data_IF_894724909864
#
_entry.id   IF_894724909864
#
_cell.length_a   1.000
_cell.length_b   1.000
_cell.length_c   1.000
_cell.angle_alpha   90.00
_cell.angle_beta   90.00
_cell.angle_gamma   90.00
#
_symmetry.space_group_name_H-M   'P 1'
#
loop_
_entity.id
_entity.type
_entity.pdbx_description
1 polymer ?
#
# COMPACT_ATOMS: atom_id res chain seq x y z
N UNK A 1 31.39 -11.19 -15.78
CA UNK A 1 30.01 -10.76 -16.55
C UNK A 1 29.29 -11.69 -16.25
N UNK A 2 27.91 -11.46 -15.43
CA UNK A 2 27.04 -12.21 -15.66
C UNK A 2 26.32 -12.16 -16.53
N UNK A 3 25.80 -13.42 -17.29
CA UNK A 3 24.99 -13.94 -18.71
C UNK A 3 23.64 -13.52 -18.45
N UNK A 4 23.26 -13.89 -19.78
CA UNK A 4 21.87 -13.70 -19.74
C UNK A 4 20.85 -15.02 -19.09
N UNK A 5 22.09 -16.11 -19.02
CA UNK A 5 21.85 -17.43 -18.32
C UNK A 5 21.73 -17.72 -17.19
N UNK A 6 22.83 -17.00 -16.37
CA UNK A 6 23.20 -16.31 -14.47
C UNK A 6 21.87 -15.53 -14.25
N UNK A 7 21.48 -15.12 -14.92
CA UNK A 7 19.93 -13.70 -14.40
C UNK A 7 18.82 -14.59 -14.73
N UNK A 8 18.96 -15.68 -15.68
CA UNK A 8 17.65 -16.45 -15.60
C UNK A 8 17.83 -17.48 -14.28
N UNK A 9 19.11 -17.54 -13.98
CA UNK A 9 19.45 -18.44 -12.78
C UNK A 9 18.83 -17.98 -11.54
N UNK A 10 19.57 -16.99 -11.53
CA UNK A 10 19.17 -15.90 -10.18
C UNK A 10 17.28 -16.02 -9.99
N UNK A 11 16.64 -15.56 -11.03
CA UNK A 11 15.30 -14.90 -11.26
C UNK A 11 14.72 -16.87 -10.62
N UNK A 12 15.70 -17.89 -11.09
CA UNK A 12 14.83 -19.04 -10.51
C UNK A 12 15.30 -19.65 -9.44
N UNK A 13 16.17 -19.39 -8.82
CA UNK A 13 16.55 -19.22 -7.42
C UNK A 13 15.42 -18.69 -6.39
N UNK A 14 14.36 -17.61 -6.58
CA UNK A 14 13.17 -16.94 -6.45
C UNK A 14 12.36 -18.38 -5.78
N UNK A 15 12.53 -19.79 -6.22
CA UNK A 15 11.65 -20.90 -5.93
C UNK A 15 11.89 -21.30 -4.48
N UNK A 16 13.45 -21.10 -4.28
CA UNK A 16 13.86 -20.91 -2.77
C UNK A 16 12.72 -20.71 -1.83
N UNK A 17 11.74 -19.89 -2.05
CA UNK A 17 11.13 -18.72 -1.14
C UNK A 17 9.45 -19.80 -0.93
N UNK A 18 9.74 -20.96 -1.60
CA UNK A 18 8.29 -21.81 -1.72
C UNK A 18 8.04 -22.31 -0.47
N UNK A 19 9.71 -22.58 0.64
CA UNK A 19 9.50 -23.10 2.14
C UNK A 19 9.26 -22.49 2.97
N UNK A 20 8.77 -20.96 2.73
CA UNK A 20 8.01 -20.20 3.71
C UNK A 20 6.55 -20.41 3.76
N UNK A 21 5.87 -21.11 2.47
CA UNK A 21 4.45 -21.69 2.44
C UNK A 21 3.73 -22.48 3.64
N UNK A 22 2.23 -22.45 4.10
CA UNK A 22 1.87 -22.69 4.34
C UNK A 22 2.03 -24.53 4.55
N UNK A 23 1.76 -24.80 3.22
CA UNK A 23 1.92 -26.28 2.64
C UNK A 23 2.97 -25.67 1.62
N UNK A 24 4.16 -25.97 1.39
CA UNK A 24 5.18 -26.16 0.34
C UNK A 24 4.64 -27.20 -0.55
N UNK A 25 3.82 -28.01 -0.51
CA UNK A 25 3.51 -28.85 -1.67
C UNK A 25 1.95 -29.09 -1.87
N UNK A 26 1.17 -27.80 -1.72
CA UNK A 26 -0.02 -27.28 -1.96
C UNK A 26 0.41 -26.84 -3.30
N UNK A 27 -0.31 -27.26 -4.25
CA UNK A 27 -0.23 -26.49 -6.15
C UNK A 27 -0.50 -25.60 -6.24
N UNK A 28 -2.16 -24.76 -5.47
CA UNK A 28 -2.38 -23.95 -5.45
C UNK A 28 -1.15 -22.85 -5.03
N UNK A 29 -1.15 -22.75 -3.89
CA UNK A 29 0.24 -21.77 -3.02
C UNK A 29 1.33 -21.91 -3.71
N UNK A 30 1.73 -22.94 -4.27
CA UNK A 30 2.71 -22.85 -5.39
C UNK A 30 2.46 -21.91 -6.44
N UNK A 31 1.49 -21.80 -7.06
CA UNK A 31 0.93 -21.52 -8.80
C UNK A 31 0.98 -19.57 -7.61
N UNK A 32 0.26 -19.52 -6.79
CA UNK A 32 0.10 -18.41 -6.52
C UNK A 32 0.92 -17.66 -6.05
N UNK A 33 2.32 -17.96 -5.64
CA UNK A 33 3.51 -18.02 -5.10
C UNK A 33 4.19 -17.60 -6.26
N UNK A 34 4.33 -18.06 -7.35
CA UNK A 34 5.38 -18.14 -8.62
C UNK A 34 4.39 -16.74 -8.89
N UNK A 35 2.81 -16.68 -9.19
CA UNK A 35 2.27 -15.70 -9.94
C UNK A 35 2.94 -14.16 -9.17
N UNK A 36 3.00 -14.09 -7.84
CA UNK A 36 3.66 -13.05 -6.95
C UNK A 36 5.24 -12.95 -7.30
N UNK A 37 5.96 -13.94 -7.78
CA UNK A 37 7.34 -13.72 -8.38
C UNK A 37 7.53 -13.21 -9.98
N UNK A 38 6.52 -13.35 -10.49
CA UNK A 38 6.11 -12.62 -11.54
C UNK A 38 6.08 -11.07 -11.68
N UNK A 39 5.01 -11.40 -10.97
CA UNK A 39 4.45 -9.99 -10.62
C UNK A 39 5.65 -8.91 -10.12
N UNK A 40 6.55 -9.08 -9.15
CA UNK A 40 7.42 -8.46 -8.32
C UNK A 40 8.78 -8.56 -9.39
N UNK A 41 8.77 -8.98 -10.34
CA UNK A 41 9.80 -8.78 -11.49
C UNK A 41 9.55 -7.89 -12.59
N UNK A 42 7.69 -7.54 -12.63
CA UNK A 42 7.15 -6.71 -13.31
C UNK A 42 7.05 -5.17 -12.97
N UNK A 43 6.99 -5.46 -11.48
CA UNK A 43 6.95 -4.44 -10.75
C UNK A 43 8.51 -3.69 -10.78
N UNK A 44 9.53 -4.41 -10.68
CA UNK A 44 10.77 -4.47 -10.47
C UNK A 44 11.45 -3.53 -11.70
N UNK A 45 10.83 -3.39 -12.89
CA UNK A 45 10.76 -2.42 -14.01
C UNK A 45 11.26 -1.25 -14.18
N UNK A 46 9.49 -0.71 -13.16
CA UNK A 46 9.49 0.72 -13.23
C UNK A 46 11.05 1.29 -12.18
N UNK A 47 11.68 1.10 -11.53
CA UNK A 47 12.89 1.32 -10.70
C UNK A 47 13.76 0.78 -11.43
N UNK A 48 14.04 -0.58 -11.84
CA UNK A 48 15.33 -0.71 -12.70
C UNK A 48 16.28 0.36 -13.37
N UNK A 49 15.83 1.12 -14.13
CA UNK A 49 15.98 1.97 -14.75
C UNK A 49 15.78 3.55 -14.67
N UNK A 50 15.35 3.62 -13.61
CA UNK A 50 15.21 4.97 -13.20
C UNK A 50 16.69 5.39 -12.82
N UNK A 51 16.50 7.04 -13.29
CA UNK A 51 17.98 8.12 -12.80
C UNK A 51 17.37 9.00 -12.34
N UNK A 52 18.74 8.52 -10.85
CA UNK A 52 18.24 10.17 -10.15
C UNK A 52 18.61 11.55 -10.57
N UNK A 53 19.49 11.77 -11.63
CA UNK A 53 19.84 12.84 -12.01
C UNK A 53 18.09 13.43 -13.45
N UNK A 54 17.18 12.39 -13.38
CA UNK A 54 15.79 12.46 -14.14
C UNK A 54 14.99 11.90 -13.71
N UNK A 55 14.72 12.55 -12.60
CA UNK A 55 13.53 11.60 -11.59
C UNK A 55 12.41 11.61 -12.56
N UNK A 56 11.64 10.73 -12.39
CA UNK A 56 9.91 10.67 -12.47
C UNK A 56 9.55 9.69 -11.40
N UNK A 57 8.48 9.97 -11.08
CA UNK A 57 7.08 9.30 -9.95
C UNK A 57 6.52 8.10 -10.84
N UNK A 58 7.02 6.92 -10.58
CA UNK A 58 6.69 5.94 -11.43
C UNK A 58 5.88 5.07 -10.20
N UNK A 59 4.76 4.24 -10.52
CA UNK A 59 4.00 3.97 -9.97
C UNK A 59 5.10 2.26 -8.86
N UNK A 60 4.49 2.44 -7.46
CA UNK A 60 5.04 1.51 -6.51
C UNK A 60 4.33 0.04 -5.99
N UNK A 61 2.63 0.29 -6.04
CA UNK A 61 2.20 -0.40 -5.57
C UNK A 61 0.77 -0.18 -6.52
N UNK A 62 -0.18 -1.17 -7.18
CA UNK A 62 -1.06 -0.48 -7.51
C UNK A 62 -2.28 -1.96 -7.56
N UNK A 63 -3.34 -1.51 -7.79
CA UNK A 63 -4.60 -2.55 -8.23
C UNK A 63 -3.91 -3.75 -9.05
N UNK A 64 -2.72 -3.52 -10.40
CA UNK A 64 -1.94 -4.69 -10.98
C UNK A 64 -0.77 -4.65 -9.98
N UNK A 65 0.16 -4.11 -10.05
CA UNK A 65 1.01 -4.30 -8.98
C UNK A 65 0.94 -4.69 -7.69
N UNK A 66 -0.04 -5.37 -7.51
CA UNK A 66 -0.74 -5.63 -5.99
C UNK A 66 0.16 -6.72 -5.50
N UNK A 67 1.34 -5.86 -4.33
CA UNK A 67 1.70 -7.03 -3.53
C UNK A 67 1.63 -6.01 -2.04
N UNK A 68 2.53 -6.73 -1.17
CA UNK A 68 3.54 -6.41 0.61
C UNK A 68 2.28 -5.26 0.95
N UNK A 69 0.97 -5.84 1.06
CA UNK A 69 -0.48 -5.58 1.53
C UNK A 69 -1.11 -4.15 1.14
N UNK A 70 -0.76 -3.76 -0.38
CA UNK A 70 -1.39 -2.75 -0.85
C UNK A 70 -2.69 -1.76 -0.20
N UNK A 71 -2.25 -0.55 0.17
CA UNK A 71 -3.47 -0.26 0.73
C UNK A 71 -4.35 0.73 -0.56
N UNK A 72 -5.46 -0.35 0.08
CA UNK A 72 -6.67 0.19 -1.84
C UNK A 72 -7.17 1.38 -1.55
N UNK A 73 -6.49 2.55 -0.25
CA UNK A 73 -7.64 3.61 -0.49
C UNK A 73 -6.55 4.37 -1.08
N UNK A 74 -4.89 4.28 -1.15
CA UNK A 74 -3.66 5.27 -1.67
C UNK A 74 -3.43 4.97 -2.85
N UNK A 75 -2.79 5.96 -3.85
CA UNK A 75 -2.27 5.74 -4.76
C UNK A 75 -0.71 6.02 -4.34
N UNK A 76 0.20 4.96 -4.68
CA UNK A 76 1.46 5.45 -4.38
C UNK A 76 2.79 5.23 -5.75
N UNK A 77 3.39 6.73 -5.98
CA UNK A 77 4.51 6.70 -6.31
C UNK A 77 5.87 6.73 -5.59
N UNK A 78 6.90 6.30 -6.46
CA UNK A 78 8.41 6.01 -6.20
C UNK A 78 8.64 7.23 -7.07
N UNK A 79 10.16 7.71 -6.57
CA UNK A 79 10.89 8.50 -7.45
C UNK A 79 12.78 8.24 -6.81
N UNK A 80 13.06 7.67 -7.57
CA UNK A 80 14.75 7.47 -7.18
C UNK A 80 15.71 9.28 -7.32
N UNK A 81 16.26 9.64 -6.11
CA UNK A 81 17.32 10.90 -6.18
C UNK A 81 18.50 10.04 -5.54
N UNK A 82 19.28 11.70 -5.58
CA UNK A 82 20.14 11.61 -5.25
C UNK A 82 20.44 13.01 -4.12
N UNK A 83 20.56 12.62 -2.81
CA UNK A 83 20.38 13.55 -1.70
C UNK A 83 21.27 14.67 -1.53
N UNK A 84 22.52 14.91 -2.98
CA UNK A 84 23.01 15.92 -3.01
C UNK A 84 22.78 16.70 -3.87
N UNK A 85 21.19 16.71 -4.51
CA UNK A 85 20.89 16.85 -5.54
C UNK A 85 19.84 18.56 -5.04
N UNK A 86 19.81 19.16 -6.14
CA UNK A 86 18.36 20.16 -5.70
C UNK A 86 17.28 19.73 -6.65
N UNK A 87 16.02 19.56 -5.96
CA UNK A 87 14.74 18.92 -6.76
C UNK A 87 13.89 20.12 -6.55
N UNK A 88 13.10 20.13 -7.97
CA UNK A 88 11.94 21.06 -7.61
C UNK A 88 10.74 20.16 -7.79
N UNK A 89 10.32 20.48 -7.02
CA UNK A 89 8.71 19.83 -7.16
C UNK A 89 7.71 20.95 -7.09
N UNK A 90 6.38 20.46 -7.78
CA UNK A 90 5.48 21.27 -8.52
C UNK A 90 4.33 20.63 -8.90
N UNK A 91 3.21 21.46 -8.66
CA UNK A 91 1.72 20.55 -9.20
C UNK A 91 0.53 21.28 -8.92
N UNK A 92 -0.51 20.13 -8.61
CA UNK A 92 -1.77 20.63 -8.28
C UNK A 92 -1.80 19.52 -6.93
N UNK A 93 -2.23 20.00 -5.68
CA UNK A 93 -2.59 19.19 -4.72
C UNK A 93 -3.78 18.45 -4.58
N UNK A 94 -4.57 18.71 -5.68
CA UNK A 94 -6.22 17.66 -5.40
C UNK A 94 -6.65 17.71 -4.38
N UNK A 95 -7.73 16.86 -4.20
CA UNK A 95 -9.09 17.32 -3.16
C UNK A 95 -8.80 15.92 -2.61
N UNK A 96 -7.76 15.12 -2.61
CA UNK A 96 -7.24 13.91 -1.54
C UNK A 96 -6.84 14.38 0.10
N UNK A 97 -7.59 13.16 0.65
CA UNK A 97 -7.65 13.38 2.09
C UNK A 97 -6.26 14.43 2.72
N UNK A 98 -4.97 13.51 2.20
CA UNK A 98 -3.89 14.06 2.58
C UNK A 98 -2.89 14.00 1.31
N UNK A 99 -1.64 14.01 1.48
CA UNK A 99 -0.74 14.02 -0.06
C UNK A 99 0.27 13.48 1.00
N UNK A 100 1.44 12.88 1.02
CA UNK A 100 2.38 12.96 1.95
C UNK A 100 3.52 12.09 1.14
N UNK A 101 4.87 12.51 1.49
CA UNK A 101 6.22 12.18 0.87
C UNK A 101 7.12 11.51 1.97
N UNK A 102 7.26 10.11 1.86
CA UNK A 102 8.56 9.73 2.75
C UNK A 102 9.71 10.08 1.96
N UNK A 103 11.26 10.35 2.38
CA UNK A 103 12.28 10.84 1.99
C UNK A 103 13.34 9.60 2.79
N UNK A 104 13.79 8.94 1.80
CA UNK A 104 14.53 7.54 2.72
C UNK A 104 15.92 7.73 2.13
N UNK A 105 17.00 7.02 3.16
CA UNK A 105 18.73 6.85 3.06
C UNK A 105 18.18 5.58 1.65
N UNK A 106 17.55 4.96 1.53
CA UNK A 106 17.06 3.51 0.98
C UNK A 106 15.95 3.64 -0.14
N UNK A 107 15.28 2.29 -0.31
CA UNK A 107 13.99 2.56 -0.80
C UNK A 107 13.92 0.77 -1.45
N UNK A 108 12.50 0.56 -1.94
CA UNK A 108 12.13 -0.36 -1.87
C UNK A 108 12.11 -0.67 -3.26
N UNK A 109 12.92 0.15 -4.29
CA UNK A 109 12.99 -0.05 -6.07
C UNK A 109 14.57 -0.92 -5.96
N UNK A 110 14.71 -1.70 -6.87
CA UNK A 110 15.55 -2.33 -7.62
C UNK A 110 17.57 -2.42 -7.46
N UNK A 111 17.57 -1.11 -7.48
CA UNK A 111 18.78 -0.50 -7.31
C UNK A 111 19.11 -0.17 -5.55
N UNK A 112 18.04 -0.18 -5.25
CA UNK A 112 17.39 0.90 -3.84
C UNK A 112 18.40 -1.05 -2.45
N UNK A 113 19.50 -0.08 -2.15
CA UNK A 113 18.85 -0.91 -0.71
C UNK A 113 18.14 -0.67 0.31
N UNK A 114 17.46 -1.09 1.47
CA UNK A 114 16.58 -0.77 2.05
C UNK A 114 17.42 0.33 3.27
N UNK A 115 16.37 1.83 3.68
CA UNK A 115 17.11 2.42 4.49
C UNK A 115 15.98 3.14 5.98
N UNK A 116 16.46 3.72 6.65
CA UNK A 116 15.10 4.38 7.10
C UNK A 116 14.75 5.95 6.67
N UNK A 117 13.85 5.86 6.84
CA UNK A 117 13.18 7.26 6.74
C UNK A 117 13.50 8.68 7.36
N UNK A 118 14.22 9.62 6.63
CA UNK A 118 14.60 10.93 7.07
C UNK A 118 13.81 11.83 7.33
N UNK A 119 12.62 11.35 6.82
CA UNK A 119 11.80 12.45 7.07
C UNK A 119 10.56 12.45 6.55
N UNK A 120 9.31 13.58 6.44
CA UNK A 120 8.43 13.29 5.79
C UNK A 120 8.19 14.49 5.22
N UNK A 121 7.43 14.86 3.91
CA UNK A 121 6.84 16.37 3.71
C UNK A 121 5.73 16.08 3.17
N UNK A 122 4.59 16.92 4.68
CA UNK A 122 3.16 16.77 4.48
C UNK A 122 2.91 18.18 3.57
N UNK A 123 2.46 17.65 2.28
CA UNK A 123 1.67 18.45 1.12
C UNK A 123 1.06 19.34 1.55
N UNK A 124 -0.03 19.38 2.77
CA UNK A 124 -0.96 19.86 3.38
C UNK A 124 -0.41 20.99 4.35
N UNK A 125 0.79 21.42 4.58
CA UNK A 125 1.44 22.11 4.89
C UNK A 125 2.46 23.34 4.05
N UNK A 126 2.11 23.14 2.75
CA UNK A 126 2.62 23.73 1.63
C UNK A 126 1.32 25.34 1.16
N UNK A 127 2.47 26.11 1.08
CA UNK A 127 1.67 26.83 0.55
C UNK A 127 1.08 26.94 -1.04
N UNK A 128 -0.17 27.20 -0.84
CA UNK A 128 -0.91 26.93 -2.45
C UNK A 128 -1.47 28.42 -2.78
N UNK A 129 -1.75 28.40 -3.96
CA UNK A 129 -1.94 29.16 -5.00
C UNK A 129 -3.52 29.35 -4.93
N UNK A 130 -4.00 30.34 -5.57
CA UNK A 130 -5.44 30.27 -5.97
C UNK A 130 -6.19 29.60 -6.78
N UNK A 131 -5.46 28.60 -7.32
CA UNK A 131 -5.77 27.68 -8.37
C UNK A 131 -5.40 26.19 -7.50
N UNK A 132 -4.87 26.23 -6.30
CA UNK A 132 -4.28 24.99 -5.42
C UNK A 132 -3.07 24.52 -5.78
N UNK A 133 -2.62 25.15 -6.79
CA UNK A 133 -1.12 24.84 -7.28
C UNK A 133 -0.06 25.31 -6.01
N UNK A 134 1.08 23.94 -5.81
CA UNK A 134 2.31 24.30 -4.69
C UNK A 134 3.56 24.49 -5.60
N UNK A 135 4.35 24.54 -4.85
CA UNK A 135 5.85 24.66 -5.47
C UNK A 135 6.79 24.22 -4.35
N UNK A 136 8.09 23.45 -4.35
CA UNK A 136 8.60 23.46 -3.20
C UNK A 136 9.99 23.00 -3.50
N UNK A 137 10.77 23.59 -2.76
CA UNK A 137 12.35 23.00 -3.45
C UNK A 137 12.59 22.45 -2.07
N UNK A 138 13.41 21.27 -3.09
CA UNK A 138 13.98 19.76 -1.92
C UNK A 138 15.87 20.33 -2.32
N UNK A 139 16.80 20.29 -1.08
CA UNK A 139 18.34 20.98 -1.07
C UNK A 139 18.36 20.54 -0.01
N UNK A 140 19.97 20.29 0.23
CA UNK A 140 20.38 20.11 1.21
C UNK A 140 20.50 21.55 1.93
N UNK A 141 20.51 22.65 1.46
CA UNK A 141 20.51 24.18 1.97
C UNK A 141 19.66 24.73 1.29
N UNK A 142 18.71 25.78 1.80
CA UNK A 142 18.14 26.72 0.99
C UNK A 142 18.96 27.95 0.21
N UNK A 143 18.27 28.19 -0.99
CA UNK A 143 19.21 29.00 -1.80
C UNK A 143 18.67 30.46 -0.91
N UNK A 144 19.95 31.20 -1.06
CA UNK A 144 19.65 33.06 -0.75
C UNK A 144 18.45 33.44 -1.24
N UNK A 145 18.82 33.02 -2.13
CA UNK A 145 17.11 33.81 -2.96
C UNK A 145 16.00 33.40 -3.16
N UNK A 146 15.85 32.03 -2.58
CA UNK A 146 14.55 31.19 -2.69
C UNK A 146 13.50 31.62 -1.90
N UNK A 147 12.46 32.34 -1.50
CA UNK A 147 11.39 32.97 -0.90
C UNK A 147 9.97 32.21 -0.77
N UNK A 148 9.69 30.67 -1.59
CA UNK A 148 8.91 29.72 -1.64
C UNK A 148 9.16 28.99 -0.79
N UNK A 149 8.45 27.96 -0.38
CA UNK A 149 8.52 26.80 0.40
C UNK A 149 9.55 25.75 0.17
N UNK A 150 10.44 25.50 1.28
CA UNK A 150 11.68 24.47 1.29
C UNK A 150 11.77 23.37 1.97
N UNK A 151 11.99 22.68 1.68
CA UNK A 151 12.80 21.13 2.30
C UNK A 151 13.58 20.71 2.31
N UNK A 152 14.42 20.79 3.67
CA UNK A 152 16.14 20.48 3.60
C UNK A 152 16.10 18.86 3.11
N UNK A 153 16.77 18.70 2.14
CA UNK A 153 17.19 16.88 2.11
C UNK A 153 18.48 16.37 2.01
N UNK A 154 18.48 15.86 3.03
CA UNK A 154 19.61 15.02 3.37
C UNK A 154 20.25 14.13 2.30
N UNK A 155 21.47 14.25 2.47
CA UNK A 155 22.67 14.12 1.34
C UNK A 155 22.21 12.41 1.54
N UNK A 156 22.15 11.84 2.37
CA UNK A 156 22.32 10.26 2.55
C UNK A 156 20.57 9.77 1.73
N UNK A 157 19.66 11.04 1.06
CA UNK A 157 18.22 10.04 0.98
C UNK A 157 18.78 9.83 -0.87
N UNK A 158 17.67 8.95 -0.82
CA UNK A 158 17.82 7.88 -2.12
C UNK A 158 16.41 7.64 -2.93
N UNK A 159 15.55 8.22 -2.11
CA UNK A 159 14.14 7.49 -2.87
C UNK A 159 13.50 8.44 -2.21
N UNK A 160 12.01 8.83 -2.68
CA UNK A 160 10.84 9.54 -2.36
C UNK A 160 9.88 8.56 -2.55
N UNK A 161 8.97 8.63 -1.41
CA UNK A 161 7.91 7.79 -1.62
C UNK A 161 6.49 8.39 -1.36
N UNK A 162 5.61 8.30 -2.11
CA UNK A 162 4.71 9.35 -2.26
C UNK A 162 2.96 8.60 -2.29
N UNK A 163 2.35 8.91 -1.09
CA UNK A 163 1.24 8.13 -0.55
C UNK A 163 0.12 9.56 -1.02
N UNK A 164 -1.14 9.15 -1.60
CA UNK A 164 -2.11 10.21 -1.58
C UNK A 164 -3.32 9.09 -1.52
N UNK A 165 -3.83 9.88 -0.43
CA UNK A 165 -5.02 9.09 0.14
C UNK A 165 -6.32 9.69 -0.23
N UNK A 166 -7.58 8.43 -0.38
CA UNK A 166 -8.76 9.09 -0.47
C UNK A 166 -9.41 7.92 0.22
N UNK A 167 -10.71 8.47 0.51
CA UNK A 167 -11.87 7.02 0.54
C UNK A 167 -12.93 7.10 -0.37
N UNK A 168 -13.35 8.17 -1.22
CA UNK A 168 -14.25 8.31 -2.37
C UNK A 168 -13.23 8.13 -3.63
N UNK A 169 -13.25 7.30 -4.06
CA UNK A 169 -12.62 6.84 -5.43
C UNK A 169 -13.32 7.26 -6.15
N UNK A 170 -12.29 8.16 -7.65
CA UNK A 170 -13.54 8.34 -8.64
C UNK A 170 -13.70 10.01 -8.43
N UNK A 171 -13.97 10.43 -7.24
CA UNK A 171 -14.57 11.90 -7.13
C UNK A 171 -13.26 13.14 -6.46
N UNK A 172 -13.47 13.96 -7.09
CA UNK A 172 -12.51 14.72 -6.77
C UNK A 172 -11.21 14.66 -7.52
N UNK A 173 -10.52 15.48 -7.35
CA UNK A 173 -9.11 15.14 -8.21
C UNK A 173 -7.93 14.66 -7.33
N UNK A 174 -7.46 13.39 -8.03
CA UNK A 174 -6.11 13.37 -7.35
C UNK A 174 -4.52 14.16 -7.59
N UNK A 175 -3.96 14.40 -6.85
CA UNK A 175 -2.85 15.01 -6.48
C UNK A 175 -2.31 14.85 -7.82
N UNK A 176 -1.30 15.86 -8.75
CA UNK A 176 -0.48 16.09 -9.86
C UNK A 176 0.98 16.69 -9.48
N UNK A 177 1.88 15.71 -9.54
CA UNK A 177 3.47 16.37 -8.98
C UNK A 177 4.26 16.05 -10.22
N UNK A 178 4.88 16.50 -10.26
CA UNK A 178 6.42 17.11 -10.91
C UNK A 178 7.69 17.11 -10.21
N UNK A 179 8.63 16.28 -10.97
CA UNK A 179 9.99 16.34 -10.35
C UNK A 179 10.97 16.52 -11.18
N UNK A 180 11.67 17.75 -10.80
CA UNK A 180 12.70 18.04 -11.63
C UNK A 180 14.40 18.00 -10.82
N UNK A 181 15.32 18.18 -11.23
CA UNK A 181 16.50 18.34 -10.54
C UNK A 181 17.40 19.59 -11.23
N UNK A 182 17.66 20.69 -10.59
CA UNK A 182 17.51 22.04 -10.89
C UNK A 182 18.81 22.56 -11.66
N UNK A 183 20.25 21.85 -10.87
CA UNK A 183 21.34 22.11 -11.04
C UNK A 183 22.22 21.26 -12.12
N UNK A 184 21.11 20.00 -12.95
CA UNK A 184 21.58 19.05 -13.55
C UNK A 184 21.24 20.05 -15.26
N UNK A 185 22.16 19.68 -16.30
CA UNK A 185 21.19 20.20 -17.86
C UNK A 185 20.41 19.28 -17.33
N UNK A 186 18.91 19.22 -18.24
CA UNK A 186 18.01 18.18 -18.71
C UNK A 186 18.58 17.18 -20.26
N UNK A 187 19.28 16.33 -19.70
CA UNK A 187 19.70 15.69 -20.55
C UNK A 187 20.02 13.89 -20.49
N UNK A 188 18.96 13.59 -21.64
CA UNK A 188 18.75 12.40 -21.39
C UNK A 188 19.88 11.33 -21.48
N UNK A 189 20.18 10.12 -20.35
CA UNK A 189 21.09 9.48 -20.45
C UNK A 189 21.26 8.26 -21.53
N UNK A 190 22.18 7.75 -22.14
CA UNK A 190 22.19 6.53 -22.68
C UNK A 190 23.27 5.93 -22.11
N UNK A 191 22.51 4.63 -21.21
CA UNK A 191 23.38 3.85 -20.46
C UNK A 191 24.35 2.73 -21.00
N UNK A 192 25.66 2.92 -20.42
CA UNK A 192 26.49 1.77 -20.96
C UNK A 192 26.13 0.48 -20.90
N UNK A 193 26.81 -0.48 -21.56
CA UNK A 193 26.53 -1.85 -21.64
C UNK A 193 27.11 -2.45 -19.89
N UNK A 194 27.67 -1.72 -18.99
CA UNK A 194 28.18 -2.78 -18.02
C UNK A 194 26.58 -2.02 -16.91
N UNK A 195 26.48 -0.65 -17.49
CA UNK A 195 24.99 -0.39 -16.21
C UNK A 195 23.67 -1.28 -16.67
N UNK A 196 23.69 -1.09 -17.54
CA UNK A 196 22.87 -2.51 -18.00
C UNK A 196 22.73 -3.74 -17.65
N UNK A 197 24.03 -3.81 -17.90
CA UNK A 197 24.26 -5.69 -17.33
C UNK A 197 24.04 -5.71 -15.65
N UNK A 198 24.18 -4.30 -15.13
CA UNK A 198 24.35 -4.45 -13.81
C UNK A 198 22.60 -4.37 -13.47
N UNK A 199 21.97 -3.71 -14.10
CA UNK A 199 20.72 -3.12 -13.25
C UNK A 199 19.97 -4.65 -13.86
N UNK A 200 19.84 -4.77 -14.82
CA UNK A 200 19.52 -6.37 -15.18
C UNK A 200 19.74 -7.82 -14.27
N UNK A 201 21.11 -7.68 -13.77
CA UNK A 201 20.94 -8.82 -12.63
C UNK A 201 20.76 -8.46 -11.76
N UNK A 202 20.56 -7.35 -10.68
CA UNK A 202 19.44 -6.36 -9.87
C UNK A 202 18.66 -6.65 -10.20
N UNK A 203 17.31 -6.37 -11.07
CA UNK A 203 15.99 -6.45 -11.18
C UNK A 203 16.06 -8.39 -11.38
N UNK A 204 16.67 -9.26 -11.71
CA UNK A 204 16.43 -10.40 -11.96
C UNK A 204 16.75 -11.56 -10.60
N UNK A 205 17.11 -10.52 -9.33
CA UNK A 205 17.59 -10.68 -8.15
C UNK A 205 16.18 -10.13 -6.66
N UNK A 206 15.92 -9.50 -7.92
CA UNK A 206 14.46 -8.60 -7.05
C UNK A 206 13.12 -9.30 -6.93
N UNK A 207 12.33 -10.35 -7.73
CA UNK A 207 11.91 -11.29 -6.98
C UNK A 207 11.76 -12.03 -5.44
N UNK A 208 13.20 -12.64 -5.81
CA UNK A 208 13.57 -13.39 -4.23
C UNK A 208 13.25 -12.16 -3.30
N UNK A 209 13.96 -10.75 -3.11
CA UNK A 209 14.01 -9.11 -2.10
C UNK A 209 12.77 -9.57 -1.78
N UNK A 210 11.57 -8.94 -2.60
CA UNK A 210 10.48 -8.31 -2.64
C UNK A 210 9.49 -9.31 -2.02
N UNK A 211 9.55 -10.64 -2.63
CA UNK A 211 8.17 -12.04 -2.60
C UNK A 211 8.84 -12.18 -1.12
N UNK A 212 9.95 -12.57 -0.70
CA UNK A 212 10.46 -12.73 0.37
C UNK A 212 10.35 -12.15 1.12
N UNK A 213 10.08 -10.84 1.27
CA UNK A 213 9.85 -9.66 2.13
C UNK A 213 8.16 -10.14 2.59
N UNK A 214 7.48 -10.49 1.20
CA UNK A 214 6.13 -11.14 1.86
C UNK A 214 5.30 -11.89 2.00
N UNK A 215 6.41 -13.35 1.74
CA UNK A 215 6.17 -14.57 2.14
C UNK A 215 6.40 -14.36 3.56
N UNK A 216 7.69 -13.80 4.08
CA UNK A 216 8.47 -13.59 5.26
C UNK A 216 7.89 -12.98 6.36
N UNK A 217 6.77 -11.99 5.82
CA UNK A 217 5.56 -11.12 6.73
C UNK A 217 4.10 -12.04 7.37
N UNK A 218 3.57 -13.25 6.41
CA UNK A 218 2.47 -13.88 6.62
C UNK A 218 3.62 -15.22 6.97
N UNK A 219 4.43 -15.40 7.35
CA UNK A 219 4.84 -16.56 7.91
C UNK A 219 5.35 -15.98 9.61
N UNK A 220 6.03 -15.11 9.86
CA UNK A 220 5.63 -14.59 11.05
C UNK A 220 4.72 -14.17 11.80
N UNK A 221 3.25 -13.84 11.01
CA UNK A 221 2.22 -13.42 11.79
C UNK A 221 1.82 -14.84 12.24
N UNK A 222 1.92 -15.95 11.12
CA UNK A 222 1.81 -17.70 11.77
C UNK A 222 2.40 -17.81 12.69
N UNK A 223 3.72 -17.91 12.34
CA UNK A 223 4.71 -18.49 13.63
C UNK A 223 4.27 -17.93 15.21
N UNK A 224 3.50 -16.36 15.27
CA UNK A 224 3.40 -15.93 16.23
C UNK A 224 1.56 -16.40 16.56
N UNK A 225 1.43 -17.18 15.93
CA UNK A 225 0.12 -17.61 16.02
C UNK A 225 -1.10 -16.81 15.82
N UNK A 226 -1.14 -15.31 15.28
CA UNK A 226 -2.15 -14.31 15.33
C UNK A 226 -3.49 -14.74 14.20
N UNK A 227 -3.82 -16.10 14.84
CA UNK A 227 -5.34 -16.65 13.64
C UNK A 227 -6.50 -15.65 14.38
N UNK A 228 -7.36 -15.05 13.60
CA UNK A 228 -8.69 -14.42 14.26
C UNK A 228 -8.25 -13.51 15.55
N UNK A 229 -6.95 -12.80 15.56
CA UNK A 229 -6.04 -12.06 16.82
C UNK A 229 -5.28 -11.37 15.82
N UNK A 230 -4.96 -9.96 16.27
CA UNK A 230 -4.88 -8.39 16.04
C UNK A 230 -3.60 -8.40 17.24
N UNK A 231 -2.68 -8.11 16.49
CA UNK A 231 -1.65 -7.61 17.32
C UNK A 231 -1.12 -6.22 16.87
N UNK A 232 -0.87 -4.88 17.53
CA UNK A 232 -0.32 -3.25 17.27
C UNK A 232 1.14 -3.50 17.20
N UNK A 233 0.92 -2.90 15.96
CA UNK A 233 2.67 -2.28 15.02
C UNK A 233 2.54 -1.36 14.86
N UNK A 234 3.99 -0.56 15.18
CA UNK A 234 4.54 0.16 14.70
C UNK A 234 5.39 -0.25 13.43
N UNK A 235 4.72 0.40 12.15
CA UNK A 235 5.32 0.26 11.18
C UNK A 235 6.36 1.59 10.27
N UNK A 236 6.34 2.08 11.37
CA UNK A 236 7.36 3.31 10.84
C UNK A 236 8.72 3.13 10.40
N UNK A 237 9.25 3.51 9.17
CA UNK A 237 10.70 3.14 8.91
C UNK A 237 10.84 1.98 8.27
N UNK A 238 9.41 1.00 8.20
CA UNK A 238 9.48 0.09 7.41
C UNK A 238 8.56 -0.17 6.41
N UNK A 239 8.26 1.14 5.85
CA UNK A 239 7.38 1.03 4.47
C UNK A 239 5.84 1.49 5.13
N UNK A 240 5.72 2.08 6.57
CA UNK A 240 4.58 2.58 7.09
C UNK A 240 4.09 3.84 7.56
N UNK A 241 3.54 4.50 7.56
CA UNK A 241 3.39 5.85 8.35
C UNK A 241 3.77 5.99 9.28
N UNK A 242 4.46 6.89 9.68
CA UNK A 242 5.14 7.58 11.18
C UNK A 242 3.52 7.93 11.97
N UNK A 243 3.40 7.73 12.68
CA UNK A 243 2.32 8.10 13.88
C UNK A 243 1.04 7.31 13.88
N UNK A 244 0.84 6.50 12.63
CA UNK A 244 -0.41 5.96 12.22
C UNK A 244 -0.36 4.40 13.49
N UNK A 245 -1.56 4.12 13.76
CA UNK A 245 -1.48 2.81 14.73
C UNK A 245 -1.94 1.52 13.67
N UNK A 246 -1.16 0.46 13.88
CA UNK A 246 -1.66 -0.41 12.80
C UNK A 246 -1.75 -1.81 13.27
N UNK A 247 -3.05 -2.64 13.04
CA UNK A 247 -3.66 -3.86 14.13
C UNK A 247 -3.64 -4.63 12.57
N UNK A 248 -2.76 -5.57 13.16
CA UNK A 248 -1.92 -6.19 11.63
C UNK A 248 -2.91 -8.10 12.40
N UNK A 249 -2.55 -8.80 11.27
CA UNK A 249 -2.92 -10.46 11.95
C UNK A 249 -3.85 -11.28 10.90
N UNK A 250 -3.78 -12.21 11.34
CA UNK A 250 -4.63 -13.54 10.41
C UNK A 250 -5.93 -13.41 10.70
N UNK A 251 -6.90 -13.72 9.61
CA UNK A 251 -7.95 -14.33 9.96
C UNK A 251 -8.04 -15.67 9.47
N UNK A 252 -9.04 -16.69 9.79
CA UNK A 252 -9.35 -17.69 9.27
C UNK A 252 -11.03 -18.01 9.78
N UNK A 253 -11.30 -18.40 8.60
CA UNK A 253 -12.91 -18.98 8.00
C UNK A 253 -13.27 -20.42 8.57
N UNK A 254 -13.92 -20.88 9.39
CA UNK A 254 -14.60 -22.42 9.10
C UNK A 254 -15.59 -22.39 8.87
N UNK A 255 -16.16 -23.35 7.55
CA UNK A 255 -17.50 -23.46 7.15
C UNK A 255 -18.75 -23.18 7.87
N UNK A 256 -19.38 -22.28 7.62
CA UNK A 256 -21.00 -21.66 8.13
C UNK A 256 -20.40 -20.69 9.09
N UNK A 257 -19.16 -20.37 9.13
CA UNK A 257 -18.79 -19.04 10.50
C UNK A 257 -18.55 -17.99 9.36
N UNK A 258 -18.44 -16.85 10.22
CA UNK A 258 -17.93 -15.89 10.02
C UNK A 258 -17.00 -14.75 10.66
N UNK A 259 -16.26 -14.07 10.76
CA UNK A 259 -15.71 -13.32 11.67
C UNK A 259 -16.47 -12.01 11.80
N UNK A 260 -16.79 -11.46 13.05
CA UNK A 260 -16.99 -10.11 13.59
C UNK A 260 -16.10 -9.41 13.97
N UNK A 261 -15.39 -8.20 13.20
CA UNK A 261 -14.83 -7.71 14.01
C UNK A 261 -15.66 -6.63 14.74
N UNK A 262 -14.89 -5.73 15.79
CA UNK A 262 -15.53 -4.62 16.40
C UNK A 262 -14.95 -3.73 17.00
N UNK A 263 -14.44 -2.57 16.62
CA UNK A 263 -13.81 -1.58 17.32
C UNK A 263 -14.57 -0.30 17.77
N UNK A 264 -14.11 0.83 18.89
CA UNK A 264 -14.29 1.84 18.78
C UNK A 264 -13.52 2.75 17.87
N UNK A 265 -14.13 3.78 17.72
CA UNK A 265 -13.49 4.87 16.55
C UNK A 265 -12.49 5.76 18.10
N UNK A 266 -11.39 6.66 17.05
CA UNK A 266 -11.10 7.83 17.38
C UNK A 266 -11.97 8.85 17.70
N UNK A 267 -11.65 9.89 18.97
CA UNK A 267 -12.73 11.11 18.51
C UNK A 267 -12.11 11.62 17.61
N UNK A 268 -11.03 12.06 16.86
CA UNK A 268 -10.62 12.32 16.00
C UNK A 268 -9.61 11.58 15.12
N UNK A 269 -9.93 11.77 13.51
CA UNK A 269 -9.44 10.84 13.14
C UNK A 269 -8.87 11.31 11.37
N UNK A 270 -7.70 11.50 11.09
CA UNK A 270 -7.85 12.00 9.50
C UNK A 270 -7.88 10.59 8.70
N UNK A 271 -7.90 9.78 8.78
CA UNK A 271 -8.21 8.22 7.85
C UNK A 271 -7.76 7.20 8.55
N UNK A 272 -8.52 6.35 8.05
CA UNK A 272 -8.72 5.10 8.82
C UNK A 272 -9.36 3.90 7.59
N UNK A 273 -8.99 2.17 7.58
CA UNK A 273 -9.56 1.72 6.99
C UNK A 273 -9.19 0.17 7.92
N UNK A 274 -9.87 -0.88 6.84
CA UNK A 274 -9.78 -2.42 7.30
C UNK A 274 -9.97 -2.75 5.99
N UNK A 275 -8.36 -3.60 5.57
CA UNK A 275 -8.56 -4.28 4.70
C UNK A 275 -7.89 -5.95 4.73
N UNK A 276 -8.54 -6.86 3.27
CA UNK A 276 -7.84 -8.23 3.92
C UNK A 276 -7.05 -8.37 2.40
N UNK A 277 -6.08 -9.20 2.85
CA UNK A 277 -5.11 -9.39 2.07
C UNK A 277 -5.18 -11.42 2.12
N UNK A 278 -4.55 -11.80 0.85
CA UNK A 278 -4.26 -13.38 0.72
C UNK A 278 -3.14 -13.70 1.70
N UNK A 279 -3.04 -15.09 1.08
CA UNK A 279 -1.46 -15.82 1.76
C UNK A 279 -0.55 -15.70 1.15
N UNK A 280 -0.25 -15.03 0.33
CA UNK A 280 0.83 -14.12 -0.71
C UNK A 280 1.18 -12.46 -0.17
N UNK A 281 0.51 -12.25 0.67
CA UNK A 281 0.27 -10.95 1.54
C UNK A 281 -0.19 -9.99 0.31
N UNK A 282 -0.75 -10.16 -0.65
CA UNK A 282 -1.50 -9.46 -1.80
C UNK A 282 -2.99 -8.70 -1.24
N UNK A 283 -3.22 -7.38 -1.60
CA UNK A 283 -4.82 -7.27 -1.13
C UNK A 283 -5.45 -8.03 -1.71
N UNK A 284 -6.81 -8.64 -1.42
CA UNK A 284 -7.91 -9.38 -2.59
C UNK A 284 -8.23 -8.21 -3.47
N UNK A 285 -8.72 -8.42 -4.46
CA UNK A 285 -9.24 -7.24 -5.52
C UNK A 285 -10.25 -6.45 -4.78
N UNK A 286 -9.73 -5.57 -4.21
CA UNK A 286 -10.51 -4.10 -3.94
C UNK A 286 -11.50 -3.58 -4.89
N UNK A 287 -10.96 -3.54 -6.06
CA UNK A 287 -11.31 -2.89 -7.20
C UNK A 287 -12.97 -4.06 -7.58
N UNK A 288 -13.44 -5.28 -7.44
CA UNK A 288 -14.30 -5.89 -7.53
C UNK A 288 -14.51 -6.55 -6.90
N UNK A 289 -14.44 -6.86 -5.72
CA UNK A 289 -14.88 -7.15 -4.17
C UNK A 289 -15.18 -5.86 -3.21
N UNK A 290 -15.86 -6.15 -2.40
CA UNK A 290 -16.08 -5.23 -1.02
C UNK A 290 -14.98 -5.54 0.11
N UNK A 291 -13.51 -6.39 -0.11
CA UNK A 291 -12.64 -6.27 0.65
C UNK A 291 -11.82 -5.66 1.44
N UNK A 292 -12.41 -4.29 1.51
CA UNK A 292 -11.60 -3.29 2.65
C UNK A 292 -12.92 -2.20 2.93
N UNK A 293 -13.05 -1.91 3.65
CA UNK A 293 -13.85 -0.34 3.84
C UNK A 293 -12.81 1.21 4.63
N UNK A 294 -13.24 1.39 4.29
CA UNK A 294 -12.61 3.51 4.80
C UNK A 294 -13.64 4.17 5.87
N UNK A 295 -12.96 5.26 6.27
CA UNK A 295 -14.50 5.87 6.77
C UNK A 295 -15.14 6.82 5.83
N UNK A 296 -15.22 6.78 4.45
CA UNK A 296 -16.03 7.11 3.93
C UNK A 296 -16.91 6.56 2.98
N UNK A 297 -16.35 4.77 3.71
CA UNK A 297 -17.37 3.46 3.35
C UNK A 297 -17.99 3.25 4.10
N UNK A 298 -17.28 3.02 5.14
CA UNK A 298 -17.92 2.05 6.67
C UNK A 298 -19.59 3.15 6.88
N UNK A 299 -19.96 2.39 7.18
CA UNK A 299 -21.39 2.82 8.01
C UNK A 299 -20.89 2.67 9.89
N UNK A 300 -21.15 3.43 10.67
CA UNK A 300 -21.43 3.50 12.00
C UNK A 300 -21.95 3.04 12.36
N UNK A 301 -22.50 2.44 13.75
CA UNK A 301 -23.47 1.43 14.17
C UNK A 301 -23.86 2.90 15.47
N UNK A 302 -25.03 3.18 15.29
CA UNK A 302 -25.94 3.88 16.40
C UNK A 302 -25.23 4.02 17.69
N UNK A 303 -24.53 3.18 18.26
CA UNK A 303 -23.30 2.89 19.61
C UNK A 303 -21.92 3.85 19.40
N UNK A 304 -21.86 3.80 18.22
CA UNK A 304 -20.88 4.40 17.70
C UNK A 304 -19.72 4.13 17.71
N UNK A 305 -19.56 2.49 17.44
CA UNK A 305 -18.87 1.46 17.13
C UNK A 305 -19.20 1.11 15.36
N UNK A 306 -17.81 0.87 15.00
CA UNK A 306 -17.66 -0.03 13.60
C UNK A 306 -17.74 -1.42 14.02
N UNK A 307 -18.83 -2.16 13.22
CA UNK A 307 -18.65 -3.31 13.27
C UNK A 307 -18.75 -3.61 11.21
N UNK A 308 -17.78 -4.51 11.60
CA UNK A 308 -17.95 -5.25 10.07
C UNK A 308 -17.97 -6.89 9.89
N UNK A 309 -18.27 -7.56 9.03
CA UNK A 309 -18.71 -9.34 9.02
C UNK A 309 -17.52 -9.32 7.66
N UNK A 310 -16.23 -10.32 8.32
CA UNK A 310 -15.51 -11.18 7.32
C UNK A 310 -16.09 -12.60 7.21
N UNK A 311 -16.94 -12.24 5.63
CA UNK A 311 -17.45 -13.75 5.73
C UNK A 311 -17.79 -14.14 4.00
N UNK A 312 -17.41 -15.96 3.55
CA UNK A 312 -17.50 -16.08 2.24
C UNK A 312 -18.25 -15.58 1.37
N UNK A 313 -19.71 -15.93 2.21
CA UNK A 313 -20.57 -15.41 1.08
C UNK A 313 -21.36 -13.81 2.04
N UNK A 314 -21.73 -13.38 1.09
CA UNK A 314 -22.79 -12.43 1.53
C UNK A 314 -24.00 -12.42 2.42
N UNK A 315 -23.07 -11.80 3.82
CA UNK A 315 -24.56 -11.94 4.42
C UNK A 315 -25.54 -10.80 4.81
N UNK A 316 -25.57 -9.98 3.43
CA UNK A 316 -26.88 -8.84 3.54
C UNK A 316 -26.37 -8.15 4.42
N UNK A 317 -25.06 -7.63 4.91
CA UNK A 317 -24.47 -6.43 5.69
C UNK A 317 -23.91 -5.35 4.91
N UNK A 318 -24.10 -4.26 5.53
CA UNK A 318 -23.35 -3.14 4.97
C UNK A 318 -21.76 -3.43 5.13
N UNK A 319 -21.27 -3.46 6.07
CA UNK A 319 -19.67 -3.54 6.42
C UNK A 319 -19.63 -5.08 6.19
N UNK A 320 -19.58 -6.09 4.69
CA UNK A 320 -19.51 -6.74 4.91
C UNK A 320 -17.54 -7.07 4.41
N UNK A 321 -17.17 -7.68 4.56
CA UNK A 321 -15.63 -7.75 3.62
C UNK A 321 -15.32 -9.50 3.29
N UNK A 322 -15.28 -9.13 2.13
CA UNK A 322 -15.30 -10.66 1.07
C UNK A 322 -14.08 -10.94 0.98
N UNK A 323 -13.42 -11.96 1.31
CA UNK A 323 -11.96 -12.52 1.81
C UNK A 323 -11.42 -13.18 0.22
N UNK A 324 -12.36 -12.89 -1.06
CA UNK A 324 -12.16 -13.18 -2.26
C UNK A 324 -12.05 -14.92 -2.74
N UNK A 325 -12.59 -15.74 -1.47
CA UNK A 325 -13.01 -17.01 -2.08
C UNK A 325 -12.28 -18.05 -1.37
N UNK A 326 -11.28 -17.28 -0.40
CA UNK A 326 -10.34 -17.44 0.47
C UNK A 326 -10.61 -18.07 1.99
N UNK A 327 -10.60 -18.82 2.72
CA UNK A 327 -10.79 -19.59 3.91
C UNK A 327 -10.12 -18.65 4.85
N UNK A 328 -8.81 -18.51 4.77
CA UNK A 328 -7.85 -17.86 5.38
C UNK A 328 -6.92 -16.05 4.79
N UNK A 329 -6.30 -16.13 5.30
CA UNK A 329 -5.37 -15.00 4.85
C UNK A 329 -5.24 -13.24 5.77
N UNK A 330 -4.71 -12.58 5.79
CA UNK A 330 -4.25 -11.22 6.51
C UNK A 330 -5.71 -10.44 6.63
N UNK A 331 -5.47 -9.72 7.59
CA UNK A 331 -5.97 -8.43 7.96
C UNK A 331 -5.05 -7.40 8.57
N UNK A 332 -5.54 -6.13 8.05
CA UNK A 332 -4.85 -4.69 8.28
C UNK A 332 -5.98 -4.42 8.74
N UNK A 333 -5.82 -3.36 9.90
CA UNK A 333 -6.52 -2.04 10.29
C UNK A 333 -5.84 -1.01 10.68
N UNK A 334 -5.95 0.17 10.17
CA UNK A 334 -5.16 1.80 10.73
C UNK A 334 -5.77 2.39 10.85
N UNK A 335 -5.26 3.38 11.71
CA UNK A 335 -5.63 4.86 12.23
C UNK A 335 -4.68 6.22 12.04
N UNK A 336 -4.99 6.71 11.13
CA UNK A 336 -3.90 7.89 10.56
C UNK A 336 -4.40 9.06 11.40
N UNK A 337 -3.46 9.66 12.12
CA UNK A 337 -3.93 11.11 12.58
C UNK A 337 -4.66 10.92 13.73
N UNK A 338 -4.48 10.00 14.63
CA UNK A 338 -5.68 10.31 15.63
C UNK A 338 -5.46 9.97 17.00
N UNK A 339 -6.51 10.41 17.58
CA UNK A 339 -6.08 10.86 18.79
C UNK A 339 -6.32 9.46 19.85
N UNK A 340 -6.51 8.55 19.46
CA UNK A 340 -5.86 7.33 19.87
C UNK A 340 -6.03 6.52 18.90
N UNK A 341 -5.59 4.84 19.62
CA UNK A 341 -5.37 3.78 18.76
C UNK A 341 -6.58 2.91 19.34
N UNK A 342 -8.00 2.83 19.46
CA UNK A 342 -8.54 2.01 20.02
C UNK A 342 -8.74 0.68 19.21
N UNK A 343 -8.31 -0.18 20.20
CA UNK A 343 -7.98 -1.92 19.59
C UNK A 343 -9.33 -2.68 19.20
N UNK A 344 -9.29 -3.24 17.86
CA UNK A 344 -10.00 -4.01 17.17
C UNK A 344 -9.91 -5.51 17.93
N UNK A 345 -11.41 -6.07 17.96
CA UNK A 345 -11.39 -7.48 17.93
C UNK A 345 -11.91 -8.12 17.04
N UNK A 346 -11.78 -9.63 17.31
CA UNK A 346 -12.09 -10.27 15.66
C UNK A 346 -12.73 -11.86 17.21
N UNK A 347 -14.11 -11.74 16.94
CA UNK A 347 -15.12 -13.12 17.15
C UNK A 347 -15.34 -13.90 16.27
N UNK A 348 -15.30 -15.14 16.46
CA UNK A 348 -15.68 -16.23 15.31
C UNK A 348 -16.85 -16.40 15.75
N UNK A 349 -18.29 -16.13 14.87
CA UNK A 349 -19.68 -17.01 15.26
C UNK A 349 -20.60 -17.66 14.34
N UNK A 350 -21.25 -18.16 14.42
CA UNK A 350 -21.96 -18.71 13.71
C UNK A 350 -22.86 -18.12 12.75
N UNK A 351 -23.01 -18.57 11.27
CA UNK A 351 -23.62 -17.43 10.52
C UNK A 351 -24.85 -17.21 10.64
N UNK A 352 -25.68 -18.22 11.34
CA UNK A 352 -27.11 -18.27 11.69
C UNK A 352 -27.44 -17.57 12.50
N UNK A 353 -26.54 -16.87 14.13
CA UNK A 353 -26.15 -16.16 14.48
C UNK A 353 -26.08 -14.75 14.34
N UNK A 354 -25.30 -14.77 13.44
CA UNK A 354 -25.34 -13.20 13.08
C UNK A 354 -26.02 -12.25 12.82
N UNK A 355 -27.19 -12.39 12.58
CA UNK A 355 -28.48 -11.21 12.44
C UNK A 355 -28.31 -10.75 14.62
N UNK A 356 -28.14 -11.28 15.57
CA UNK A 356 -29.10 -11.24 16.50
C UNK A 356 -27.34 -10.69 17.26
N UNK A 357 -26.82 -10.97 16.98
CA UNK A 357 -25.34 -10.20 17.28
C UNK A 357 -24.73 -9.07 17.29
N UNK A 358 -25.24 -8.46 15.85
CA UNK A 358 -25.28 -7.08 15.10
C UNK A 358 -26.87 -6.23 15.73
N UNK A 359 -26.49 -4.61 15.59
CA UNK A 359 -27.41 -3.90 16.08
C UNK A 359 -28.57 -4.24 15.65
N UNK A 360 -29.84 -4.15 15.91
CA UNK A 360 -31.39 -4.25 15.48
C UNK A 360 -31.59 -3.28 14.25
N UNK A 361 -30.89 -2.07 14.04
CA UNK A 361 -30.79 -1.29 13.07
C UNK A 361 -30.04 -1.27 11.70
N UNK A 362 -28.70 -2.28 11.58
CA UNK A 362 -27.91 -2.81 10.86
C UNK A 362 -28.82 -2.86 9.13
N UNK A 363 -28.44 -2.45 8.73
CA UNK A 363 -29.76 -2.41 7.16
C UNK A 363 -29.01 -3.73 6.81
N UNK A 364 -30.22 -4.12 6.08
CA UNK A 364 -30.38 -5.47 4.95
C UNK A 364 -29.71 -4.91 3.64
N UNK A 365 -29.39 -5.41 3.20
CA UNK A 365 -28.22 -5.08 1.61
C UNK A 365 -28.71 -6.57 0.88
N UNK A 366 -29.62 -5.65 0.06
CA UNK A 366 -29.96 -6.76 -1.21
C UNK A 366 -28.94 -7.27 -2.22
N UNK A 367 -29.26 -8.41 -2.83
CA UNK A 367 -28.33 -8.52 -3.93
C UNK A 367 -28.15 -7.72 -5.02
N UNK A 368 -28.75 -6.69 -5.68
CA UNK A 368 -29.10 -5.67 -6.32
C UNK A 368 -28.56 -4.59 -6.07
N UNK A 369 -28.39 -4.02 -4.68
CA UNK A 369 -27.82 -2.84 -3.66
C UNK A 369 -26.32 -3.36 -3.58
N UNK A 370 -26.04 -4.65 -3.67
CA UNK A 370 -24.40 -5.26 -3.50
C UNK A 370 -23.98 -4.97 -4.98
N UNK A 371 -24.72 -5.36 -5.78
CA UNK A 371 -23.83 -5.67 -7.30
C UNK A 371 -23.81 -3.64 -7.68
N UNK A 372 -24.97 -2.74 -7.21
CA UNK A 372 -24.68 -1.15 -7.93
C UNK A 372 -23.42 -0.97 -6.80
N UNK A 373 -23.46 -1.52 -6.08
CA UNK A 373 -22.25 -1.01 -5.00
C UNK A 373 -20.51 -1.00 -5.16
N UNK A 374 -20.35 -2.68 -5.67
CA UNK A 374 -19.63 -2.99 -6.17
C UNK A 374 -19.35 -2.86 -7.82
N UNK A 375 -20.14 -2.51 -8.62
CA UNK A 375 -20.18 -1.55 -10.06
C UNK A 375 -19.16 -0.34 -9.60
N UNK A 376 -20.10 0.91 -8.85
CA UNK A 376 -19.95 2.04 -8.50
C UNK A 376 -18.30 2.24 -7.87
N UNK A 377 -17.96 0.92 -7.01
CA UNK A 377 -16.39 1.08 -6.92
C UNK A 377 -15.49 0.62 -7.66
N UNK A 378 -15.87 -0.59 -8.74
CA UNK A 378 -15.01 -0.72 -9.68
C UNK A 378 -14.71 0.71 -10.58
N UNK A 379 -16.28 1.36 -11.02
CA UNK A 379 -15.46 2.46 -11.70
C UNK A 379 -14.82 3.76 -11.34
N UNK A 380 -14.98 3.83 -9.67
CA UNK A 380 -14.73 5.07 -8.79
C UNK A 380 -12.74 4.56 -8.77
N UNK A 381 -12.02 3.12 -8.55
CA UNK A 381 -11.16 3.17 -8.26
C UNK A 381 -10.86 2.73 -10.54
N UNK A 382 -11.59 2.78 -11.08
CA UNK A 382 -10.80 3.05 -12.53
C UNK A 382 -10.69 4.67 -13.05
N UNK A 383 -11.57 5.50 -12.60
CA UNK A 383 -11.11 6.63 -12.46
C UNK A 383 -10.15 7.28 -11.82
N UNK A 384 -8.95 6.30 -11.02
CA UNK A 384 -7.91 6.99 -10.14
C UNK A 384 -7.05 7.24 -11.12
N UNK A 385 -5.51 7.80 -10.80
CA UNK A 385 -4.58 7.52 -11.88
C UNK A 385 -3.93 5.89 -11.19
N UNK A 386 -3.53 5.40 -12.55
CA UNK A 386 -2.68 4.10 -12.58
C UNK A 386 -1.45 3.94 -13.00
N UNK A 387 -1.14 5.42 -13.35
CA UNK A 387 0.46 5.30 -13.71
C UNK A 387 0.29 7.20 -13.89
#
# INVERSE_FOLDING_TARGET
MTGWADRIASLGATSDLLALLADPDDPQLQAEAERLFFLTLASGWFTAFADPDLPDFVPAVNTHLNCIGTNPDFIYGTAAIDGAGSYLLTGERGDGLFVMMDIAAGGLGVMEELGPSLGTLDFDTLTLDDQGRFSVLLSAEQPRDWTGDWYRLDPSARSLSLRQASYDWGNGRDARIAIERIEKAHRPRRWAAEDIAERLTALAAYPRRLSGMALGFIKAQRDKGLWNALEHDDWAGRGGVEGQHYYQGLFRLEAGKALLLETALPDRVQYWNVQLSDMMWNSIDWMNRQSSLNGGQARIDADGRFRAVIARDDPGVSNWLDPGGNSDGAIMLRWTGASSGPEPTLRLVDMADLRALLPSDTPLVTPEQREAQLRARRRGAQMRRRW
#
